data_IF_880451508126
#
_entry.id   IF_880451508126
#
_cell.length_a   1.000
_cell.length_b   1.000
_cell.length_c   1.000
_cell.angle_alpha   90.00
_cell.angle_beta   90.00
_cell.angle_gamma   90.00
#
_symmetry.space_group_name_H-M   'P 1'
#
loop_
_entity.id
_entity.type
_entity.pdbx_description
1 polymer ?
#
# COMPACT_ATOMS: atom_id res chain seq x y z
N UNK A 1 4.81 55.40 11.45
CA UNK A 1 4.52 54.89 10.26
C UNK A 1 4.65 53.68 10.16
N UNK A 2 3.42 52.99 11.35
CA UNK A 2 3.01 51.30 11.59
C UNK A 2 1.08 51.32 11.57
N UNK A 3 0.93 52.11 11.18
CA UNK A 3 -1.05 52.59 12.19
C UNK A 3 -1.47 52.77 10.85
N UNK A 4 -1.60 52.61 9.89
CA UNK A 4 -2.25 52.82 8.77
C UNK A 4 -3.21 51.62 8.10
N UNK A 5 -2.23 50.83 8.27
CA UNK A 5 -2.18 49.31 7.76
C UNK A 5 -3.67 48.53 7.85
N UNK A 6 -3.70 48.98 9.27
CA UNK A 6 -4.95 47.97 10.26
C UNK A 6 -6.09 49.07 9.73
N UNK A 7 -6.33 50.29 9.48
CA UNK A 7 -7.23 50.77 9.01
C UNK A 7 -8.79 50.71 8.12
N UNK A 8 -8.12 50.38 6.87
CA UNK A 8 -8.96 49.67 5.81
C UNK A 8 -9.37 48.17 6.54
N UNK A 9 -10.92 48.65 6.46
CA UNK A 9 -11.60 47.40 7.02
C UNK A 9 -11.69 45.99 5.96
N UNK A 10 -11.87 46.04 4.86
CA UNK A 10 -11.89 45.55 3.96
C UNK A 10 -10.87 45.10 3.51
N UNK A 11 -9.12 45.17 3.31
CA UNK A 11 -7.80 44.92 3.24
C UNK A 11 -7.78 43.93 4.81
N UNK A 12 -8.37 44.08 5.64
CA UNK A 12 -8.33 43.69 7.09
C UNK A 12 -9.01 42.61 7.15
N UNK A 13 -10.16 42.12 6.65
CA UNK A 13 -10.84 41.20 6.28
C UNK A 13 -10.47 40.08 5.39
N UNK A 14 -10.08 40.93 4.02
CA UNK A 14 -9.32 39.99 2.98
C UNK A 14 -8.22 38.88 3.83
N UNK A 15 -7.74 39.53 5.03
CA UNK A 15 -5.97 38.39 5.25
C UNK A 15 -6.76 37.80 6.46
N UNK A 16 -8.10 38.27 7.22
CA UNK A 16 -8.48 37.02 7.84
C UNK A 16 -8.89 35.91 7.28
N UNK A 17 -9.92 36.32 6.08
CA UNK A 17 -10.57 35.27 5.43
C UNK A 17 -9.36 34.01 5.01
N UNK A 18 -8.06 34.80 3.66
CA UNK A 18 -6.91 34.29 3.54
C UNK A 18 -6.36 33.34 4.32
N UNK A 19 -6.33 33.67 5.84
CA UNK A 19 -5.37 32.71 6.98
C UNK A 19 -6.17 31.45 7.37
N UNK A 20 -7.61 31.85 7.68
CA UNK A 20 -8.56 31.10 7.97
C UNK A 20 -8.91 29.89 6.68
N UNK A 21 -8.86 30.08 5.70
CA UNK A 21 -8.76 29.31 4.51
C UNK A 21 -7.36 28.29 4.50
N UNK A 22 -6.67 29.29 4.28
CA UNK A 22 -5.00 28.45 4.55
C UNK A 22 -5.25 27.49 5.66
N UNK A 23 -5.77 27.83 6.88
CA UNK A 23 -6.09 27.00 8.06
C UNK A 23 -6.49 25.50 7.96
N UNK A 24 -7.82 26.03 7.10
CA UNK A 24 -8.79 24.98 7.07
C UNK A 24 -8.03 23.99 5.90
N UNK A 25 -7.22 24.63 4.87
CA UNK A 25 -7.00 23.34 4.08
C UNK A 25 -5.70 22.80 4.59
N UNK A 26 -4.80 23.40 5.56
CA UNK A 26 -3.51 22.72 6.13
C UNK A 26 -4.44 21.71 7.18
N UNK A 27 -5.59 22.13 7.59
CA UNK A 27 -5.88 21.26 8.75
C UNK A 27 -6.64 19.84 8.05
N UNK A 28 -7.17 20.17 6.88
CA UNK A 28 -8.02 19.03 5.90
C UNK A 28 -6.76 17.90 5.21
N UNK A 29 -5.98 18.86 4.99
CA UNK A 29 -4.89 17.92 4.43
C UNK A 29 -3.85 17.07 5.37
N UNK A 30 -4.26 17.53 6.61
CA UNK A 30 -3.45 16.61 8.14
C UNK A 30 -4.19 15.59 8.42
N UNK A 31 -5.62 15.96 8.26
CA UNK A 31 -7.00 14.88 8.64
C UNK A 31 -7.25 13.64 7.21
N UNK A 32 -6.73 14.18 6.30
CA UNK A 32 -6.87 13.24 4.88
C UNK A 32 -5.26 12.59 4.76
N UNK A 33 -4.41 12.24 5.45
CA UNK A 33 -3.38 11.96 5.26
C UNK A 33 -3.77 10.23 5.53
N UNK A 34 -4.11 9.43 4.34
CA UNK A 34 -4.01 8.02 4.65
C UNK A 34 -2.37 7.13 4.92
N UNK A 35 -1.97 7.32 5.77
CA UNK A 35 -0.95 6.28 5.69
C UNK A 35 -0.89 5.01 4.88
N UNK A 36 0.03 4.96 4.27
CA UNK A 36 0.38 4.04 2.78
C UNK A 36 1.09 3.21 4.06
N UNK A 37 0.82 1.71 3.68
CA UNK A 37 1.42 0.70 3.96
C UNK A 37 3.26 0.88 3.56
N UNK A 38 4.03 0.09 4.45
CA UNK A 38 5.35 0.20 4.11
C UNK A 38 5.17 -0.84 3.56
N UNK A 39 6.32 -1.27 2.24
CA UNK A 39 6.33 -2.03 1.14
C UNK A 39 7.82 -2.48 1.33
N UNK A 40 7.78 -3.47 1.79
CA UNK A 40 8.69 -4.52 2.07
C UNK A 40 9.60 -5.47 0.78
N UNK A 41 10.90 -5.28 1.23
CA UNK A 41 11.56 -6.05 0.39
C UNK A 41 12.61 -6.99 0.75
N UNK A 42 13.35 -8.53 0.01
CA UNK A 42 13.79 -9.27 0.53
C UNK A 42 14.89 -8.54 1.24
N UNK A 43 15.76 -7.40 1.30
CA UNK A 43 16.11 -6.98 2.20
C UNK A 43 15.96 -6.19 3.55
N UNK A 44 15.04 -5.78 3.92
CA UNK A 44 14.04 -5.76 4.87
C UNK A 44 13.70 -6.95 6.05
N UNK A 45 14.05 -7.70 5.14
CA UNK A 45 13.84 -9.36 5.88
C UNK A 45 15.06 -9.94 6.78
N UNK A 46 14.48 -10.59 7.74
CA UNK A 46 15.72 -11.60 8.49
C UNK A 46 16.50 -12.43 7.39
N UNK A 47 17.49 -11.80 7.31
CA UNK A 47 18.63 -13.21 6.62
C UNK A 47 18.67 -14.30 6.57
N UNK A 48 18.16 -14.85 7.63
CA UNK A 48 17.90 -16.21 7.82
C UNK A 48 17.04 -16.81 7.08
N UNK A 49 15.85 -15.89 6.54
CA UNK A 49 14.82 -16.52 5.86
C UNK A 49 14.71 -16.09 4.27
N UNK A 50 16.09 -15.20 4.31
CA UNK A 50 16.06 -15.19 2.60
C UNK A 50 17.58 -15.63 1.83
N UNK A 51 17.02 -15.95 0.58
CA UNK A 51 18.13 -16.76 0.00
C UNK A 51 19.50 -15.90 -0.22
N UNK A 52 20.83 -15.85 0.26
CA UNK A 52 21.85 -14.89 -0.39
C UNK A 52 21.69 -14.11 -1.62
N UNK A 53 20.97 -14.80 -2.70
CA UNK A 53 21.17 -14.39 -4.31
C UNK A 53 20.05 -13.18 -4.01
N UNK A 54 19.46 -12.87 -3.37
CA UNK A 54 18.35 -11.88 -2.63
C UNK A 54 18.28 -10.70 -1.48
N UNK A 55 19.26 -10.64 -0.74
CA UNK A 55 19.24 -10.23 0.07
C UNK A 55 19.65 -8.87 -0.50
N UNK A 56 20.67 -8.44 -1.11
CA UNK A 56 20.61 -7.20 -1.85
C UNK A 56 19.42 -6.29 -2.70
N UNK A 57 18.67 -7.20 -2.66
CA UNK A 57 17.60 -6.63 -3.63
C UNK A 57 16.42 -6.27 -2.86
N UNK A 58 16.71 -4.30 -3.31
CA UNK A 58 15.91 -3.41 -2.25
C UNK A 58 14.50 -2.80 -3.56
N UNK A 59 14.19 -3.58 -4.55
CA UNK A 59 13.30 -2.84 -5.27
C UNK A 59 12.83 -4.07 -5.93
N UNK A 60 11.73 -3.99 -6.66
CA UNK A 60 10.87 -4.64 -7.92
C UNK A 60 11.49 -6.19 -7.75
N UNK A 61 11.09 -6.87 -6.45
CA UNK A 61 11.42 -8.17 -5.90
C UNK A 61 9.88 -8.85 -7.37
N UNK A 62 9.74 -9.90 -7.66
CA UNK A 62 9.32 -10.69 -8.56
C UNK A 62 9.07 -12.06 -8.10
N UNK A 63 8.00 -13.00 -8.35
CA UNK A 63 8.37 -13.81 -8.15
C UNK A 63 8.86 -14.34 -9.53
N UNK A 64 9.77 -15.58 -9.08
CA UNK A 64 10.24 -15.90 -10.06
C UNK A 64 9.61 -17.04 -10.85
N UNK A 65 10.41 -17.96 -12.30
CA UNK A 65 9.40 -18.64 -12.84
C UNK A 65 9.20 -19.75 -12.14
N UNK A 66 7.77 -20.24 -12.42
CA UNK A 66 7.50 -21.54 -11.52
C UNK A 66 6.60 -22.11 -12.66
N UNK A 67 6.05 -23.73 -12.06
CA UNK A 67 5.37 -24.68 -12.86
C UNK A 67 4.93 -25.72 -11.67
N UNK A 68 3.88 -25.58 -11.45
CA UNK A 68 3.31 -26.13 -10.17
C UNK A 68 1.69 -26.58 -11.40
N UNK A 69 1.23 -27.48 -10.22
CA UNK A 69 0.13 -27.87 -10.16
C UNK A 69 -1.37 -27.05 -9.30
N UNK A 70 -2.50 -27.09 -10.07
CA UNK A 70 -3.16 -26.22 -9.65
C UNK A 70 -4.58 -27.45 -8.61
N UNK A 71 -5.35 -26.95 -7.75
CA UNK A 71 -6.45 -27.86 -6.97
C UNK A 71 -7.25 -28.98 -8.44
N UNK A 72 -7.24 -28.27 -9.58
CA UNK A 72 -8.17 -29.10 -10.65
C UNK A 72 -7.03 -29.76 -11.66
N UNK A 73 -6.43 -29.83 -11.14
CA UNK A 73 -4.73 -30.73 -11.93
C UNK A 73 -4.26 -30.46 -13.06
N UNK A 74 -4.23 -28.53 -13.72
CA UNK A 74 -3.75 -28.07 -14.28
C UNK A 74 -2.30 -27.76 -13.83
N UNK A 75 -1.42 -27.56 -15.29
CA UNK A 75 -0.34 -27.38 -14.75
C UNK A 75 -0.11 -25.42 -15.09
N UNK A 76 0.27 -24.69 -14.27
CA UNK A 76 -0.27 -23.42 -14.06
C UNK A 76 1.53 -22.84 -13.85
N UNK A 77 2.17 -21.95 -14.26
CA UNK A 77 2.86 -20.88 -14.45
C UNK A 77 2.74 -19.13 -14.42
N UNK A 78 3.57 -18.97 -14.54
CA UNK A 78 4.06 -17.13 -14.37
C UNK A 78 3.29 -16.89 -16.06
N UNK A 79 3.48 -17.30 -16.66
CA UNK A 79 2.79 -17.01 -18.00
C UNK A 79 1.40 -16.60 -18.04
N UNK A 80 0.57 -17.68 -17.01
CA UNK A 80 -0.93 -17.63 -16.84
C UNK A 80 -1.49 -16.70 -16.27
N UNK A 81 -0.26 -15.66 -16.04
CA UNK A 81 -0.86 -14.18 -15.39
C UNK A 81 -0.50 -13.33 -16.10
N UNK A 82 0.22 -13.91 -17.18
CA UNK A 82 0.70 -12.21 -18.18
C UNK A 82 -0.12 -11.05 -18.77
N UNK A 83 0.23 -9.89 -18.19
CA UNK A 83 -0.72 -8.69 -18.28
C UNK A 83 -1.69 -8.68 -17.09
N UNK A 84 -1.32 -9.26 -16.40
CA UNK A 84 -2.11 -9.28 -15.17
C UNK A 84 -1.82 -8.99 -13.54
N UNK A 85 -2.21 -8.02 -12.46
CA UNK A 85 -1.48 -8.01 -11.33
C UNK A 85 -2.28 -9.13 -10.61
N UNK A 86 -1.16 -9.92 -10.01
CA UNK A 86 -1.79 -11.02 -8.94
C UNK A 86 -0.82 -10.39 -7.86
N UNK A 87 -1.51 -11.37 -6.61
CA UNK A 87 -0.79 -11.37 -5.61
C UNK A 87 -0.70 -13.12 -4.97
N UNK A 88 0.29 -13.55 -4.26
CA UNK A 88 0.80 -14.99 -4.32
C UNK A 88 0.53 -14.58 -2.78
N UNK A 89 0.47 -15.73 -2.25
CA UNK A 89 0.55 -16.19 -0.43
C UNK A 89 1.00 -17.49 -0.69
N UNK A 90 2.21 -17.65 0.25
CA UNK A 90 2.64 -19.07 0.96
C UNK A 90 2.27 -19.67 1.98
N UNK A 91 1.59 -20.70 2.14
CA UNK A 91 1.01 -20.97 3.21
C UNK A 91 0.93 -22.60 3.43
N UNK A 92 0.54 -22.98 4.95
CA UNK A 92 0.20 -24.16 4.88
C UNK A 92 -1.03 -24.93 5.21
N UNK A 93 -1.97 -25.99 4.70
CA UNK A 93 -3.03 -25.93 5.11
C UNK A 93 -3.45 -26.70 6.23
N UNK A 94 -2.25 -26.94 6.71
CA UNK A 94 -2.76 -27.59 8.45
C UNK A 94 -1.27 -26.31 9.25
N UNK A 95 -1.86 -25.43 9.33
CA UNK A 95 -1.64 -24.16 10.47
C UNK A 95 -2.62 -23.71 11.40
N UNK A 96 -2.51 -23.84 13.07
CA UNK A 96 -3.46 -23.50 13.88
C UNK A 96 -3.70 -21.64 14.16
N UNK A 97 -2.98 -21.13 14.30
CA UNK A 97 -2.37 -19.64 14.29
C UNK A 97 -3.02 -18.61 13.03
N UNK A 98 -1.88 -18.61 12.75
CA UNK A 98 -1.93 -16.72 11.65
C UNK A 98 -2.64 -17.29 10.22
N UNK A 99 -2.38 -18.62 9.77
CA UNK A 99 -2.66 -18.76 8.28
C UNK A 99 -4.30 -18.58 8.20
N UNK A 100 -5.34 -18.93 9.46
CA UNK A 100 -6.68 -18.46 9.34
C UNK A 100 -6.79 -17.16 8.85
N UNK A 101 -6.34 -15.97 9.39
CA UNK A 101 -6.49 -14.82 9.19
C UNK A 101 -6.16 -14.17 8.28
N UNK A 102 -4.44 -14.93 7.45
CA UNK A 102 -4.28 -14.49 6.10
C UNK A 102 -4.96 -15.04 4.81
N UNK A 103 -5.88 -16.11 5.48
CA UNK A 103 -6.34 -16.55 4.03
C UNK A 103 -8.37 -15.84 4.49
N UNK A 104 -8.62 -15.58 5.57
CA UNK A 104 -9.20 -14.78 5.43
C UNK A 104 -9.37 -12.87 5.00
N UNK A 105 -7.97 -12.59 4.77
CA UNK A 105 -7.69 -11.35 4.22
C UNK A 105 -7.81 -11.62 2.70
N UNK A 106 -6.91 -12.63 2.19
CA UNK A 106 -7.16 -13.12 0.78
C UNK A 106 -8.35 -13.53 0.51
N UNK A 107 -9.35 -13.67 1.11
CA UNK A 107 -10.38 -13.64 0.66
C UNK A 107 -11.09 -12.43 0.52
N UNK A 108 -11.06 -11.61 1.25
CA UNK A 108 -11.45 -9.88 1.20
C UNK A 108 -10.75 -9.52 -0.17
N UNK A 109 -9.79 -9.57 -0.47
CA UNK A 109 -8.84 -8.80 -1.71
C UNK A 109 -9.39 -9.70 -3.06
N UNK A 110 -10.21 -11.47 -2.91
CA UNK A 110 -10.87 -11.88 -3.69
C UNK A 110 -12.14 -11.41 -4.27
N UNK A 111 -13.02 -10.87 -3.03
CA UNK A 111 -13.98 -10.55 -3.35
C UNK A 111 -14.12 -8.94 -3.80
N UNK A 112 -13.65 -8.42 -3.10
CA UNK A 112 -13.51 -6.69 -3.83
C UNK A 112 -12.82 -6.67 -5.42
N UNK A 113 -11.75 -7.91 -6.14
CA UNK A 113 -11.68 -7.60 -7.12
C UNK A 113 -12.27 -8.64 -8.37
N UNK A 114 -13.41 -9.23 -7.65
CA UNK A 114 -14.04 -10.26 -8.52
C UNK A 114 -14.54 -10.42 -10.32
N UNK A 115 -14.45 -8.79 -10.33
CA UNK A 115 -15.26 -8.65 -11.79
C UNK A 115 -14.14 -7.91 -12.45
N UNK A 116 -12.87 -7.96 -11.59
CA UNK A 116 -12.08 -7.00 -12.67
C UNK A 116 -11.27 -7.77 -13.53
#
# INVERSE_FOLDING_TARGET
MQTEFFKNPHLRQGIIIFLVLTSLLIFFSYWFREEQPAVYNPSDLNPALVDRSLQDMNANHKIGPFSLINQNGDTITEKNYEGKIYVADFFFTRCPTICPVMTNNMEKLQTEFLND
#
